data_IF_880146425636
#
_entry.id   IF_880146425636
#
_cell.length_a   1.000
_cell.length_b   1.000
_cell.length_c   1.000
_cell.angle_alpha   90.00
_cell.angle_beta   90.00
_cell.angle_gamma   90.00
#
_symmetry.space_group_name_H-M   'P 1'
#
loop_
_entity.id
_entity.type
_entity.pdbx_description
1 polymer ?
#
# COMPACT_ATOMS: atom_id res chain seq x y z
N UNK A 1 -7.26 -15.63 -79.52
CA UNK A 1 -5.83 -16.12 -79.05
C UNK A 1 -5.73 -14.79 -78.02
N UNK A 2 -5.56 -14.98 -76.75
CA UNK A 2 -5.69 -16.42 -75.47
C UNK A 2 -5.84 -15.39 -74.42
N UNK A 3 -6.49 -16.10 -73.05
CA UNK A 3 -6.02 -15.31 -71.99
C UNK A 3 -4.97 -15.78 -70.93
N UNK A 4 -4.94 -14.90 -70.45
CA UNK A 4 -4.45 -15.40 -68.78
C UNK A 4 -5.28 -14.78 -67.34
N UNK A 5 -6.59 -14.92 -67.09
CA UNK A 5 -6.78 -15.42 -65.76
C UNK A 5 -5.50 -14.98 -64.94
N UNK A 6 -5.22 -14.24 -64.34
CA UNK A 6 -4.23 -13.92 -62.84
C UNK A 6 -4.78 -13.66 -61.30
N UNK A 7 -5.54 -14.76 -61.36
CA UNK A 7 -5.92 -14.47 -59.07
C UNK A 7 -4.47 -14.10 -58.85
N UNK A 8 -5.19 -12.95 -58.60
CA UNK A 8 -3.82 -12.93 -56.86
C UNK A 8 -5.12 -12.63 -55.83
N UNK A 9 -4.77 -14.28 -55.39
CA UNK A 9 -4.99 -14.12 -54.17
C UNK A 9 -4.26 -12.78 -53.13
N UNK A 10 -4.87 -12.12 -52.29
CA UNK A 10 -4.49 -11.40 -51.55
C UNK A 10 -5.49 -12.01 -50.27
N UNK A 11 -4.57 -12.41 -49.32
CA UNK A 11 -5.31 -12.86 -47.93
C UNK A 11 -5.17 -12.01 -46.86
N UNK A 12 -6.68 -12.10 -46.57
CA UNK A 12 -7.27 -11.56 -45.48
C UNK A 12 -6.65 -11.71 -44.10
N UNK A 13 -5.25 -10.68 -44.23
CA UNK A 13 -4.54 -10.78 -42.66
C UNK A 13 -5.81 -10.95 -41.58
N UNK A 14 -6.45 -11.47 -41.09
CA UNK A 14 -7.40 -11.47 -39.47
C UNK A 14 -6.16 -10.95 -38.45
N UNK A 15 -6.06 -9.99 -38.08
CA UNK A 15 -5.73 -9.70 -37.31
C UNK A 15 -6.04 -9.99 -35.77
N UNK A 16 -5.37 -10.83 -34.99
CA UNK A 16 -5.56 -11.61 -33.92
C UNK A 16 -5.90 -10.70 -32.94
N UNK A 17 -6.70 -9.95 -32.34
CA UNK A 17 -7.21 -8.87 -30.95
C UNK A 17 -6.32 -9.66 -29.90
N UNK A 18 -5.36 -9.87 -29.41
CA UNK A 18 -4.68 -10.33 -28.38
C UNK A 18 -5.48 -9.37 -27.60
N UNK A 19 -7.09 -9.99 -27.21
CA UNK A 19 -7.33 -9.26 -25.81
C UNK A 19 -6.76 -9.36 -24.47
N UNK A 20 -6.11 -7.66 -24.40
CA UNK A 20 -5.12 -7.69 -23.08
C UNK A 20 -6.42 -8.00 -22.10
N UNK A 21 -6.64 -9.55 -21.37
CA UNK A 21 -6.73 -9.67 -20.61
C UNK A 21 -6.88 -8.59 -19.10
N UNK A 22 -7.77 -8.13 -18.42
CA UNK A 22 -7.59 -7.46 -16.96
C UNK A 22 -6.73 -7.93 -16.27
N UNK A 23 -5.18 -7.52 -15.88
CA UNK A 23 -4.57 -7.98 -15.32
C UNK A 23 -5.27 -7.96 -13.78
N UNK A 24 -5.45 -9.00 -12.64
CA UNK A 24 -5.94 -8.84 -11.31
C UNK A 24 -5.25 -7.87 -10.89
N UNK A 25 -5.64 -6.89 -10.37
CA UNK A 25 -5.47 -5.68 -9.36
C UNK A 25 -4.49 -6.36 -8.14
N UNK A 26 -3.32 -6.22 -8.12
CA UNK A 26 -2.72 -6.22 -5.94
C UNK A 26 -3.73 -6.35 -5.66
N UNK A 27 -4.75 -7.63 -4.81
CA UNK A 27 -5.17 -7.56 -3.78
C UNK A 27 -4.59 -6.90 -2.26
N UNK A 28 -5.57 -6.26 -2.10
CA UNK A 28 -5.20 -5.67 -0.61
C UNK A 28 -5.31 -6.25 0.41
N UNK A 29 -4.20 -6.77 1.00
CA UNK A 29 -4.26 -7.61 2.56
C UNK A 29 -4.59 -6.97 3.63
N UNK A 30 -5.24 -7.37 4.49
CA UNK A 30 -6.05 -6.78 5.50
C UNK A 30 -4.92 -7.67 6.81
N UNK A 31 -4.18 -7.03 6.85
CA UNK A 31 -3.27 -8.06 8.00
C UNK A 31 -3.55 -7.86 9.87
N UNK A 32 -4.78 -6.87 9.50
CA UNK A 32 -5.58 -6.42 11.18
C UNK A 32 -6.86 -5.94 10.55
N UNK A 33 -7.65 -6.71 11.53
CA UNK A 33 -9.19 -6.27 11.89
C UNK A 33 -9.52 -6.17 13.34
N UNK A 34 -9.53 -4.93 13.40
CA UNK A 34 -10.23 -4.60 14.89
C UNK A 34 -11.37 -3.37 15.16
N UNK A 35 -12.35 -3.56 16.29
CA UNK A 35 -13.10 -2.37 16.84
C UNK A 35 -12.84 -1.35 17.83
N UNK A 36 -11.39 -1.49 17.67
CA UNK A 36 -10.30 -0.34 18.54
C UNK A 36 -10.73 0.91 17.89
N UNK A 37 -10.02 1.79 18.44
CA UNK A 37 -9.63 2.85 17.41
C UNK A 37 -9.02 2.88 17.03
N UNK A 38 -7.72 3.44 15.79
CA UNK A 38 -7.11 3.18 14.92
C UNK A 38 -5.58 3.94 15.67
N UNK A 39 -5.80 4.57 16.60
CA UNK A 39 -4.31 4.99 17.50
C UNK A 39 -3.92 4.33 18.45
N UNK A 40 -4.72 3.49 18.56
CA UNK A 40 -4.44 2.49 19.47
C UNK A 40 -3.31 1.15 19.05
N UNK A 41 -3.09 1.09 18.03
CA UNK A 41 -2.44 0.15 17.00
C UNK A 41 -0.89 0.34 17.59
N UNK A 42 -0.36 1.60 17.86
CA UNK A 42 0.57 1.69 18.49
C UNK A 42 1.36 3.02 19.30
N UNK A 43 2.45 3.42 19.22
CA UNK A 43 2.51 5.02 19.89
C UNK A 43 2.95 6.04 18.49
N UNK A 44 2.47 7.39 18.88
CA UNK A 44 2.03 8.43 17.61
C UNK A 44 3.60 8.71 17.65
N UNK A 45 4.36 9.02 16.52
CA UNK A 45 5.60 9.36 16.21
C UNK A 45 5.75 11.20 15.74
N UNK A 46 6.26 11.65 15.99
CA UNK A 46 5.60 13.02 15.65
C UNK A 46 6.54 13.63 14.81
N UNK A 47 8.54 13.23 14.98
CA UNK A 47 9.62 12.95 13.92
C UNK A 47 8.85 12.58 12.83
N UNK A 48 8.50 11.04 12.89
CA UNK A 48 8.04 9.95 11.67
C UNK A 48 6.95 10.86 10.92
N UNK A 49 5.87 11.31 11.87
CA UNK A 49 4.87 11.92 11.03
C UNK A 49 5.12 13.07 9.95
N UNK A 50 5.91 13.78 10.76
CA UNK A 50 6.61 14.97 9.70
C UNK A 50 7.47 14.89 8.50
N UNK A 51 8.03 13.73 8.36
CA UNK A 51 8.78 12.89 7.59
C UNK A 51 7.84 12.51 6.47
N UNK A 52 6.71 12.22 6.99
CA UNK A 52 5.71 11.51 6.40
C UNK A 52 4.84 12.16 5.18
N UNK A 53 4.87 13.64 6.03
CA UNK A 53 4.02 15.22 5.03
C UNK A 53 4.42 15.38 4.42
N UNK A 54 5.75 15.46 4.62
CA UNK A 54 7.03 15.70 3.82
C UNK A 54 7.31 14.71 2.50
N UNK A 55 6.99 13.79 2.82
CA UNK A 55 7.33 12.45 1.87
C UNK A 55 8.29 12.14 1.74
N UNK A 56 8.84 12.22 3.35
CA UNK A 56 10.36 11.44 3.63
C UNK A 56 10.42 10.35 4.08
N UNK A 57 9.29 9.63 4.17
CA UNK A 57 8.92 8.82 5.07
C UNK A 57 7.51 8.01 4.77
N UNK A 58 7.42 6.87 4.33
CA UNK A 58 6.28 6.53 3.95
C UNK A 58 5.97 4.75 3.27
N UNK A 59 5.06 5.01 2.73
CA UNK A 59 4.36 3.24 1.86
C UNK A 59 5.23 3.16 0.70
N UNK A 60 5.67 1.94 0.15
CA UNK A 60 6.27 1.97 -1.71
C UNK A 60 4.49 1.35 -2.16
N UNK A 61 3.74 0.94 -1.54
CA UNK A 61 2.31 0.36 -2.42
C UNK A 61 1.27 0.64 -0.89
N UNK A 62 0.21 1.79 -0.95
CA UNK A 62 -0.54 2.22 -0.34
C UNK A 62 -1.47 1.51 0.29
N UNK A 63 -1.63 0.42 -0.73
CA UNK A 63 -3.19 -0.76 -0.61
C UNK A 63 -2.37 -2.02 -0.45
N UNK A 64 -1.41 -2.00 -0.46
CA UNK A 64 -1.13 -3.40 -0.26
C UNK A 64 -1.20 -4.17 1.36
N UNK A 65 -0.59 -3.53 1.91
CA UNK A 65 -0.70 -3.87 3.62
C UNK A 65 -1.68 -3.06 4.35
N UNK A 66 -2.60 -3.18 4.81
CA UNK A 66 -3.78 -2.54 5.45
C UNK A 66 -4.15 -3.31 7.19
N UNK A 67 -4.08 -1.96 7.85
CA UNK A 67 -5.27 -2.34 9.15
C UNK A 67 -6.35 -1.43 8.81
N UNK A 68 -7.42 -2.44 8.92
CA UNK A 68 -8.60 -1.76 9.32
C UNK A 68 -9.12 -1.80 10.93
N UNK A 69 -9.78 -0.16 11.12
CA UNK A 69 -10.37 -0.54 12.49
C UNK A 69 -11.93 0.10 12.53
N UNK A 70 -12.94 -0.93 12.53
CA UNK A 70 -14.45 -0.64 12.36
C UNK A 70 -15.47 -0.19 13.44
N UNK A 71 -14.82 0.43 14.33
CA UNK A 71 -15.49 0.81 16.15
C UNK A 71 -16.25 1.92 15.53
N UNK A 72 -17.43 2.06 16.45
CA UNK A 72 -17.89 3.56 16.12
C UNK A 72 -17.10 4.40 16.68
N UNK A 73 -15.89 4.41 17.34
CA UNK A 73 -14.92 5.68 17.49
C UNK A 73 -13.44 4.87 16.70
N UNK A 74 -12.86 6.36 15.84
CA UNK A 74 -11.73 6.06 15.95
C UNK A 74 -11.54 4.90 14.26
N UNK A 75 -12.53 4.43 13.68
CA UNK A 75 -12.62 3.88 12.78
C UNK A 75 -11.74 4.37 11.55
N UNK A 76 -11.53 3.66 10.85
CA UNK A 76 -9.85 3.98 9.94
C UNK A 76 -8.67 2.84 8.85
N UNK A 77 -8.30 3.31 8.00
CA UNK A 77 -7.42 2.08 7.34
C UNK A 77 -6.25 2.96 7.11
N UNK A 78 -5.18 2.22 8.26
CA UNK A 78 -3.89 2.66 8.00
C UNK A 78 -3.12 1.53 7.46
N UNK A 79 -2.03 1.95 6.55
CA UNK A 79 -1.09 1.54 6.03
C UNK A 79 0.09 0.77 6.69
N UNK A 80 0.72 -0.54 5.97
CA UNK A 80 1.24 -1.18 6.97
C UNK A 80 2.99 -1.04 6.63
N UNK A 81 3.62 -0.88 7.24
CA UNK A 81 5.20 -1.33 6.38
C UNK A 81 5.91 -1.68 7.58
N UNK A 82 7.21 -2.25 7.55
CA UNK A 82 8.04 -2.96 8.67
C UNK A 82 9.33 -1.80 8.57
N UNK A 83 10.13 -1.57 9.16
CA UNK A 83 11.53 -1.25 9.76
C UNK A 83 12.59 -2.30 8.64
N UNK A 84 12.48 -3.48 8.81
CA UNK A 84 13.45 -4.37 8.07
C UNK A 84 13.06 -4.06 6.62
N UNK A 85 12.14 -3.27 5.81
CA UNK A 85 12.00 -2.55 4.66
C UNK A 85 10.55 -2.97 3.91
N UNK A 86 9.81 -4.07 4.50
CA UNK A 86 8.53 -4.25 4.31
C UNK A 86 8.00 -3.18 3.94
N UNK A 87 7.80 -2.92 2.36
CA UNK A 87 6.95 -1.88 1.94
C UNK A 87 6.93 -0.50 2.51
N UNK A 88 8.14 -0.49 2.88
CA UNK A 88 8.81 1.07 3.54
C UNK A 88 9.53 1.61 2.39
N UNK A 89 8.92 3.16 2.39
CA UNK A 89 10.18 4.47 1.57
C UNK A 89 10.43 4.72 2.91
N UNK A 90 11.87 4.57 3.03
CA UNK A 90 12.88 5.56 4.09
C UNK A 90 14.00 6.20 3.70
N UNK A 91 14.08 7.14 2.71
CA UNK A 91 15.43 7.74 2.21
C UNK A 91 16.35 8.15 3.34
N UNK A 92 16.08 8.64 4.39
CA UNK A 92 16.60 9.09 5.63
C UNK A 92 17.18 7.88 6.33
N UNK A 93 17.12 6.93 6.58
CA UNK A 93 16.69 5.95 7.42
C UNK A 93 16.74 6.40 8.89
N UNK A 94 15.63 6.44 8.72
CA UNK A 94 14.90 6.65 10.51
C UNK A 94 14.24 5.36 10.83
N UNK A 95 13.98 4.76 9.98
CA UNK A 95 13.31 3.07 10.46
C UNK A 95 14.42 2.50 11.44
N UNK A 96 13.54 1.79 11.97
CA UNK A 96 14.35 0.75 13.06
C UNK A 96 13.70 -0.39 12.77
N UNK A 97 14.47 -1.97 12.73
CA UNK A 97 14.27 -3.07 12.04
C UNK A 97 13.58 -3.58 12.89
N UNK A 98 13.41 -3.61 14.28
CA UNK A 98 12.46 -4.08 15.02
C UNK A 98 10.59 -3.59 15.37
N UNK A 99 10.44 -2.48 14.56
CA UNK A 99 9.53 -1.69 14.51
C UNK A 99 8.75 -2.11 13.52
N UNK A 100 7.26 -2.14 13.48
CA UNK A 100 5.91 -1.72 12.69
C UNK A 100 5.32 0.02 12.85
N UNK A 101 5.05 0.16 11.49
CA UNK A 101 4.73 1.55 11.18
C UNK A 101 3.70 1.22 10.23
N UNK A 102 2.71 2.26 11.06
CA UNK A 102 1.47 2.17 10.78
C UNK A 102 1.22 4.01 10.42
N UNK A 103 0.42 4.06 8.60
CA UNK A 103 0.17 5.29 7.90
C UNK A 103 -1.21 5.27 7.91
N UNK A 104 -1.73 6.74 8.94
CA UNK A 104 -2.94 7.22 8.49
C UNK A 104 -2.39 8.84 7.58
N UNK A 105 -3.08 8.52 6.58
CA UNK A 105 -3.45 9.57 5.67
C UNK A 105 -2.19 9.77 4.82
N UNK A 106 -1.74 8.88 4.81
CA UNK A 106 -0.38 8.86 3.63
C UNK A 106 -0.39 9.23 2.45
N UNK A 107 0.65 10.44 2.12
CA UNK A 107 0.54 10.87 0.79
C UNK A 107 -0.01 12.34 0.71
N UNK A 108 -0.54 12.70 2.60
CA UNK A 108 -1.59 14.03 2.50
C UNK A 108 -0.34 14.65 3.59
N UNK A 109 -0.36 15.79 3.67
CA UNK A 109 -0.01 16.79 5.19
C UNK A 109 -0.16 16.61 6.06
N UNK A 110 -1.25 15.77 6.45
CA UNK A 110 -2.07 14.90 7.25
C UNK A 110 -1.70 13.84 7.63
N UNK A 111 -0.79 13.61 7.26
CA UNK A 111 -0.24 12.02 7.49
C UNK A 111 0.50 12.16 8.85
N UNK A 112 0.32 10.95 9.62
CA UNK A 112 0.52 10.33 10.76
C UNK A 112 1.05 9.09 10.63
N UNK A 113 2.05 9.11 11.32
CA UNK A 113 2.95 7.75 11.75
C UNK A 113 2.65 7.34 13.20
N UNK A 114 1.96 6.12 13.47
CA UNK A 114 2.25 5.21 14.63
C UNK A 114 3.25 4.08 15.04
N UNK A 115 3.81 3.94 15.84
CA UNK A 115 5.08 2.75 15.99
C UNK A 115 4.40 1.67 16.79
N UNK A 116 4.33 0.57 16.04
CA UNK A 116 4.46 -0.89 17.14
C UNK A 116 5.54 -1.19 17.42
N UNK A 117 5.87 -2.34 18.12
CA UNK A 117 7.00 -3.37 18.58
C UNK A 117 8.18 -2.43 19.26
N UNK A 118 8.06 -1.27 19.76
CA UNK A 118 9.09 -0.58 20.23
C UNK A 118 9.11 -1.00 21.54
N UNK A 119 10.44 -1.29 22.39
CA UNK A 119 10.75 -1.67 23.53
C UNK A 119 10.33 -0.39 24.63
N UNK A 120 9.53 -0.55 26.00
CA UNK A 120 8.95 -0.14 26.57
C UNK A 120 7.47 0.64 25.81
N UNK A 121 7.37 0.52 25.12
CA UNK A 121 5.93 1.30 24.59
C UNK A 121 4.85 0.05 24.97
N UNK A 122 4.81 -1.00 25.58
CA UNK A 122 3.73 -1.73 26.20
C UNK A 122 3.40 -1.28 27.31
N UNK A 123 2.40 -0.33 27.40
CA UNK A 123 2.00 0.66 28.12
C UNK A 123 0.36 0.79 28.33
N UNK A 124 -0.10 1.32 26.55
CA UNK A 124 -0.68 2.01 25.92
C UNK A 124 -2.03 1.38 25.77
N UNK A 125 -2.05 -0.27 25.48
CA UNK A 125 -3.12 -0.98 25.19
C UNK A 125 -3.23 -2.06 26.87
N UNK A 126 -4.31 -1.58 27.24
CA UNK A 126 -4.29 -2.50 28.51
C UNK A 126 -6.63 -2.21 28.23
N UNK A 127 -6.82 -3.41 28.43
CA UNK A 127 -8.09 -3.51 27.97
C UNK A 127 -9.13 -2.28 28.71
#
# INVERSE_FOLDING_TARGET
>A
MSVPLRYAFAAIALAAAVGAAPRPGRAQQSLVTSSAPYWKVGTPDQALSRACAAGRFGLQDPQRYVARFTGSEGAGVLGIAKGSGLNLRDPDHHAKPEEDYFFYAHGTSSCSVFVGGRKGARGAAAP
#
